data_IF_476485768185
#
_entry.id   IF_476485768185
#
_cell.length_a   1.000
_cell.length_b   1.000
_cell.length_c   1.000
_cell.angle_alpha   90.00
_cell.angle_beta   90.00
_cell.angle_gamma   90.00
#
_symmetry.space_group_name_H-M   'P 1'
#
loop_
_entity.id
_entity.type
_entity.pdbx_description
1 polymer ?
#
# COMPACT_ATOMS: atom_id res chain seq x y z
N UNK A 1 -21.84 19.90 -16.78
CA UNK A 1 -22.05 20.58 -15.52
C UNK A 1 -20.58 21.27 -15.37
N UNK A 2 -20.02 22.47 -15.47
CA UNK A 2 -18.75 23.06 -15.87
C UNK A 2 -18.40 23.34 -14.81
N UNK A 3 -16.67 23.79 -14.29
CA UNK A 3 -16.50 23.77 -13.31
C UNK A 3 -16.93 24.75 -12.07
N UNK A 4 -17.00 25.67 -12.50
CA UNK A 4 -17.99 26.68 -11.76
C UNK A 4 -19.50 26.29 -10.65
N UNK A 5 -19.67 25.56 -11.09
CA UNK A 5 -20.59 24.65 -9.97
C UNK A 5 -19.53 24.19 -8.75
N UNK A 6 -18.77 23.33 -9.27
CA UNK A 6 -17.92 22.96 -8.15
C UNK A 6 -17.29 24.06 -6.97
N UNK A 7 -16.80 24.61 -7.82
CA UNK A 7 -16.14 25.95 -6.99
C UNK A 7 -17.13 26.76 -6.19
N UNK A 8 -18.20 26.94 -6.42
CA UNK A 8 -19.26 27.33 -6.02
C UNK A 8 -20.23 26.58 -4.89
N UNK A 9 -19.58 25.33 -4.99
CA UNK A 9 -20.02 24.23 -4.24
C UNK A 9 -18.94 24.39 -2.77
N UNK A 10 -18.01 23.90 -3.45
CA UNK A 10 -16.79 24.43 -2.21
C UNK A 10 -16.71 25.80 -1.15
N UNK A 11 -17.34 26.89 -2.22
CA UNK A 11 -17.23 27.97 -1.50
C UNK A 11 -18.52 28.34 -0.12
N UNK A 12 -19.96 27.25 -0.62
CA UNK A 12 -20.31 27.27 0.71
C UNK A 12 -20.48 26.28 1.61
N UNK A 13 -19.54 25.07 1.52
CA UNK A 13 -18.89 24.00 2.29
C UNK A 13 -18.11 25.15 3.08
N UNK A 14 -17.81 25.76 2.73
CA UNK A 14 -16.48 27.01 3.61
C UNK A 14 -17.48 27.89 4.60
N UNK A 15 -18.38 28.29 4.25
CA UNK A 15 -19.02 29.19 4.61
C UNK A 15 -19.79 28.42 5.93
N UNK A 16 -19.97 26.97 5.41
CA UNK A 16 -20.97 26.39 6.23
C UNK A 16 -19.89 25.71 7.54
N UNK A 17 -19.01 25.74 7.28
CA UNK A 17 -17.78 25.13 8.34
C UNK A 17 -17.62 26.78 9.39
N UNK A 18 -17.51 27.93 8.92
CA UNK A 18 -17.23 28.78 8.95
C UNK A 18 -18.14 29.20 10.79
N UNK A 19 -19.05 28.82 10.13
CA UNK A 19 -20.43 29.18 10.89
C UNK A 19 -20.49 28.13 12.20
N UNK A 20 -19.68 26.96 12.31
CA UNK A 20 -19.81 25.97 13.45
C UNK A 20 -19.03 26.72 14.66
N UNK A 21 -19.87 26.80 15.33
CA UNK A 21 -19.53 27.30 16.75
C UNK A 21 -18.48 25.94 17.42
N UNK A 22 -18.97 24.67 17.40
CA UNK A 22 -18.65 22.96 18.37
C UNK A 22 -17.19 22.91 17.61
N UNK A 23 -16.38 23.04 18.62
CA UNK A 23 -15.00 22.60 18.74
C UNK A 23 -14.63 21.18 18.19
N UNK A 24 -15.30 20.05 18.50
CA UNK A 24 -15.70 19.03 18.35
C UNK A 24 -15.99 18.77 17.12
N UNK A 25 -16.83 19.23 16.52
CA UNK A 25 -17.18 18.99 14.76
C UNK A 25 -16.22 19.75 13.93
N UNK A 26 -15.43 21.11 14.42
CA UNK A 26 -14.41 21.42 13.93
C UNK A 26 -13.38 20.55 13.58
N UNK A 27 -13.00 19.79 15.06
CA UNK A 27 -11.91 18.78 15.03
C UNK A 27 -12.41 17.47 13.92
N UNK A 28 -13.27 17.33 13.75
CA UNK A 28 -13.28 15.92 13.08
C UNK A 28 -13.72 16.56 11.64
N UNK A 29 -14.09 17.51 11.34
CA UNK A 29 -13.59 18.39 9.89
C UNK A 29 -12.24 18.37 9.68
N UNK A 30 -11.59 18.87 10.30
CA UNK A 30 -9.90 19.20 10.17
C UNK A 30 -9.74 17.89 9.77
N UNK A 31 -9.79 16.84 10.57
CA UNK A 31 -9.12 15.14 10.43
C UNK A 31 -10.04 14.59 8.94
N UNK A 32 -10.97 15.33 9.00
CA UNK A 32 -11.77 14.38 7.63
C UNK A 32 -11.02 15.50 6.05
N UNK A 33 -10.15 16.09 6.19
CA UNK A 33 -10.03 17.20 5.25
C UNK A 33 -8.36 16.96 5.54
N UNK A 34 -7.73 16.52 6.70
CA UNK A 34 -5.89 16.19 6.72
C UNK A 34 -5.87 14.10 6.48
N UNK A 35 -7.19 13.96 6.25
CA UNK A 35 -7.47 12.62 5.48
C UNK A 35 -6.51 11.93 4.58
N UNK A 36 -5.80 12.96 3.84
CA UNK A 36 -5.17 12.89 2.15
C UNK A 36 -3.41 12.69 2.55
N UNK A 37 -3.69 12.57 3.74
CA UNK A 37 -1.91 12.54 4.11
C UNK A 37 -1.38 11.54 5.06
N UNK A 38 -2.34 11.16 5.84
CA UNK A 38 -1.99 9.86 6.97
C UNK A 38 -2.40 8.24 6.99
N UNK A 39 -2.80 7.76 5.82
CA UNK A 39 -3.08 6.24 5.53
C UNK A 39 -2.01 5.90 4.15
N UNK A 40 -0.87 6.21 4.57
CA UNK A 40 0.17 5.20 4.59
C UNK A 40 -0.03 4.24 5.87
N UNK A 41 -0.13 2.90 5.88
CA UNK A 41 0.20 1.87 6.55
C UNK A 41 1.81 1.40 6.52
N UNK A 42 2.62 1.94 6.85
CA UNK A 42 3.92 1.95 7.12
C UNK A 42 3.97 0.78 8.09
N UNK A 43 3.86 -0.30 7.79
CA UNK A 43 4.45 -1.38 8.86
C UNK A 43 6.26 -0.79 8.64
N UNK A 44 6.37 -0.95 9.78
CA UNK A 44 7.81 -0.58 10.13
C UNK A 44 8.62 -1.28 9.08
N UNK A 45 9.37 -1.11 7.87
CA UNK A 45 10.37 -1.94 6.96
C UNK A 45 11.38 -1.82 7.86
N UNK A 46 12.00 -3.00 8.65
CA UNK A 46 13.51 -3.16 9.51
C UNK A 46 14.86 -1.98 8.20
N UNK A 47 15.58 -1.51 8.85
CA UNK A 47 16.20 -0.61 8.04
C UNK A 47 17.48 -1.56 7.24
N UNK A 48 17.09 -2.17 6.77
CA UNK A 48 17.94 -3.26 5.87
C UNK A 48 17.70 -2.52 4.42
N UNK A 49 18.87 -2.49 3.47
CA UNK A 49 19.00 -2.03 2.22
C UNK A 49 18.04 -3.02 1.61
N UNK A 50 16.96 -2.06 0.95
CA UNK A 50 16.15 -3.10 0.20
C UNK A 50 16.78 -3.87 -1.21
N UNK A 51 16.47 -5.15 -1.69
CA UNK A 51 16.92 -5.75 -2.79
C UNK A 51 16.92 -4.54 -3.88
N UNK A 52 17.83 -4.64 -5.14
CA UNK A 52 18.00 -3.88 -6.14
C UNK A 52 16.83 -4.47 -7.09
N UNK A 53 16.05 -3.93 -8.07
CA UNK A 53 15.58 -4.55 -9.15
C UNK A 53 16.23 -5.51 -9.85
N UNK A 54 17.76 -5.90 -10.32
CA UNK A 54 18.22 -6.60 -10.82
C UNK A 54 18.75 -8.09 -9.38
N UNK A 55 18.84 -7.39 -8.64
CA UNK A 55 18.71 -8.51 -7.72
C UNK A 55 17.29 -9.81 -7.86
N UNK A 56 16.20 -8.73 -7.63
CA UNK A 56 14.95 -9.51 -7.34
C UNK A 56 14.55 -10.40 -8.75
N UNK A 57 15.13 -9.69 -10.20
CA UNK A 57 15.23 -10.20 -11.79
C UNK A 57 16.12 -11.17 -11.44
N UNK A 58 17.21 -11.29 -11.32
CA UNK A 58 17.97 -12.50 -10.90
C UNK A 58 17.24 -13.85 -10.92
N UNK A 59 17.02 -13.45 -9.23
CA UNK A 59 16.26 -14.14 -8.26
C UNK A 59 15.39 -15.40 -9.15
N UNK A 60 14.67 -14.31 -9.89
CA UNK A 60 12.95 -14.33 -10.42
C UNK A 60 13.71 -15.66 -10.99
N UNK A 61 14.51 -14.93 -12.31
CA UNK A 61 14.86 -15.74 -13.36
C UNK A 61 15.70 -17.31 -12.65
N UNK A 62 16.39 -17.37 -11.52
CA UNK A 62 16.45 -19.08 -11.30
C UNK A 62 15.93 -19.26 -10.83
N UNK A 63 14.31 -18.78 -9.77
CA UNK A 63 13.30 -19.12 -9.47
C UNK A 63 12.66 -20.29 -10.85
N UNK A 64 12.67 -19.69 -11.48
CA UNK A 64 11.70 -19.77 -13.40
C UNK A 64 12.72 -21.35 -13.38
N UNK A 65 13.99 -20.94 -13.60
CA UNK A 65 14.78 -22.02 -14.50
C UNK A 65 14.92 -23.40 -13.79
N UNK A 66 14.61 -23.78 -11.82
CA UNK A 66 14.39 -24.21 -11.55
C UNK A 66 12.84 -25.31 -11.30
N UNK A 67 11.72 -24.45 -11.53
CA UNK A 67 10.62 -24.97 -11.34
C UNK A 67 10.53 -25.47 -12.78
N UNK A 68 11.18 -24.87 -13.89
CA UNK A 68 10.86 -25.70 -15.21
C UNK A 68 12.34 -27.20 -15.16
N UNK A 69 12.77 -27.11 -14.19
CA UNK A 69 13.92 -28.54 -14.15
C UNK A 69 12.58 -29.52 -12.98
N UNK A 70 11.96 -29.13 -12.47
CA UNK A 70 11.02 -29.77 -11.54
C UNK A 70 10.15 -29.87 -12.44
N UNK A 71 8.92 -29.56 -13.50
CA UNK A 71 8.02 -30.10 -14.22
C UNK A 71 8.89 -30.97 -15.16
N UNK A 72 10.34 -30.83 -15.58
CA UNK A 72 10.74 -31.58 -16.63
C UNK A 72 11.22 -33.38 -15.66
N UNK A 73 11.25 -32.99 -14.41
CA UNK A 73 11.34 -34.39 -13.60
C UNK A 73 12.98 -34.27 -13.24
N UNK A 74 13.71 -33.52 -13.55
CA UNK A 74 15.03 -33.28 -13.48
C UNK A 74 15.54 -32.95 -12.30
N UNK A 75 14.25 -31.99 -11.39
CA UNK A 75 14.61 -31.70 -9.77
C UNK A 75 13.90 -31.95 -9.20
N UNK A 76 13.49 -32.65 -7.92
CA UNK A 76 12.59 -32.65 -7.10
C UNK A 76 12.76 -31.80 -6.11
N UNK A 77 11.43 -31.11 -5.74
CA UNK A 77 11.18 -30.36 -4.69
C UNK A 77 11.13 -30.72 -3.49
N UNK A 78 11.57 -29.75 -2.19
CA UNK A 78 10.81 -30.59 -0.70
C UNK A 78 8.98 -30.18 -0.81
N UNK A 79 8.72 -31.13 -0.44
CA UNK A 79 7.46 -30.82 0.05
C UNK A 79 6.99 -29.84 0.70
N UNK A 80 5.99 -28.82 0.94
CA UNK A 80 5.44 -28.15 1.70
C UNK A 80 5.45 -28.28 3.16
N UNK A 81 5.08 -29.42 3.23
CA UNK A 81 4.80 -30.17 4.91
C UNK A 81 6.44 -30.38 5.48
N UNK A 82 6.96 -31.45 4.32
CA UNK A 82 9.04 -31.23 4.56
C UNK A 82 9.51 -30.13 5.79
N UNK A 83 9.44 -29.01 4.59
CA UNK A 83 10.05 -27.71 4.09
C UNK A 83 9.72 -26.93 5.63
N UNK A 84 8.52 -27.08 6.21
CA UNK A 84 7.78 -26.59 7.47
C UNK A 84 8.28 -27.50 8.72
N UNK A 85 8.72 -28.49 8.46
CA UNK A 85 8.87 -28.88 9.69
C UNK A 85 10.27 -28.88 10.44
N UNK A 86 11.42 -28.63 9.14
CA UNK A 86 12.42 -27.87 9.03
C UNK A 86 12.51 -26.76 9.74
N UNK A 87 11.99 -25.69 10.37
CA UNK A 87 11.76 -24.31 10.81
C UNK A 87 11.40 -24.42 12.10
#
# INVERSE_FOLDING_TARGET
MSAMSLEAEKNELIRRILDVDDVAILRRVKSMLSCEEEQTNVVAEEAAPYQTKAEILASLDQACKELKLNLEGKLEFKSLDDALNEI
#
